data_IF_717428769758
#
_entry.id   IF_717428769758
#
_cell.length_a   1.000
_cell.length_b   1.000
_cell.length_c   1.000
_cell.angle_alpha   90.00
_cell.angle_beta   90.00
_cell.angle_gamma   90.00
#
_symmetry.space_group_name_H-M   'P 1'
#
loop_
_entity.id
_entity.type
_entity.pdbx_description
1 polymer ?
#
# COMPACT_ATOMS: atom_id res chain seq x y z
N UNK A 1 8.89 7.51 -6.80
CA UNK A 1 7.46 7.60 -7.40
C UNK A 1 6.49 6.63 -6.85
N UNK A 2 6.68 5.67 -5.94
CA UNK A 2 5.90 5.01 -5.31
C UNK A 2 4.99 5.55 -4.36
N UNK A 3 5.85 6.53 -3.04
CA UNK A 3 4.71 6.93 -2.04
C UNK A 3 4.27 8.30 -2.67
N UNK A 4 4.78 8.79 -3.46
CA UNK A 4 3.67 10.16 -4.51
C UNK A 4 2.64 9.32 -4.78
N UNK A 5 3.09 8.56 -5.86
CA UNK A 5 1.22 7.87 -6.06
C UNK A 5 0.25 7.24 -5.28
N UNK A 6 0.64 6.42 -4.29
CA UNK A 6 0.15 6.02 -3.15
C UNK A 6 -0.72 7.19 -2.61
N UNK A 7 -0.03 8.29 -1.97
CA UNK A 7 -0.65 9.77 -1.66
C UNK A 7 -1.43 10.17 -2.72
N UNK A 8 -1.15 10.31 -3.95
CA UNK A 8 -2.24 10.96 -5.16
C UNK A 8 -3.49 9.36 -5.21
N UNK A 9 -3.56 8.70 -5.18
CA UNK A 9 -4.34 8.02 -5.36
C UNK A 9 -5.59 7.93 -4.11
N UNK A 10 -5.06 8.10 -2.80
CA UNK A 10 -5.98 8.38 -1.57
C UNK A 10 -6.19 9.48 -1.70
N UNK A 11 -5.84 10.36 -2.12
CA UNK A 11 -5.94 11.61 -2.23
C UNK A 11 -7.54 12.06 -3.17
N UNK A 12 -7.50 11.46 -4.19
CA UNK A 12 -8.36 11.32 -5.48
C UNK A 12 -9.77 10.66 -4.92
N UNK A 13 -9.41 9.33 -3.74
CA UNK A 13 -10.40 8.87 -3.82
C UNK A 13 -11.11 9.17 -2.13
N UNK A 14 -10.64 9.60 -1.43
CA UNK A 14 -10.81 9.70 -0.18
C UNK A 14 -11.49 11.73 0.12
N UNK A 15 -10.99 12.48 -0.62
CA UNK A 15 -10.60 13.65 -0.64
C UNK A 15 -12.04 14.44 -1.62
N UNK A 16 -10.96 13.70 -3.18
CA UNK A 16 -11.63 14.40 -4.48
C UNK A 16 -12.55 14.13 -4.65
N UNK A 17 -13.07 12.44 -4.33
CA UNK A 17 -14.39 11.90 -4.41
C UNK A 17 -14.63 11.10 -5.62
N UNK A 18 -13.30 10.89 -6.45
CA UNK A 18 -12.62 10.28 -7.52
C UNK A 18 -12.69 8.59 -7.65
N UNK A 19 -13.71 8.30 -8.52
CA UNK A 19 -13.52 6.88 -9.19
C UNK A 19 -12.08 6.36 -9.15
N UNK A 20 -11.90 5.35 -7.99
CA UNK A 20 -10.32 5.01 -7.93
C UNK A 20 -10.04 3.75 -9.23
N UNK A 21 -11.29 3.00 -9.89
CA UNK A 21 -10.99 2.48 -10.84
C UNK A 21 -11.38 3.00 -12.42
N UNK A 22 -11.00 4.28 -12.54
CA UNK A 22 -11.12 5.13 -13.87
C UNK A 22 -9.37 5.10 -14.42
N UNK A 23 -9.47 4.25 -15.65
CA UNK A 23 -8.12 4.18 -15.98
C UNK A 23 -7.39 5.51 -16.49
N UNK A 24 -8.08 6.57 -16.65
CA UNK A 24 -7.78 7.96 -17.02
C UNK A 24 -7.20 8.56 -15.52
N UNK A 25 -7.57 8.35 -14.49
CA UNK A 25 -7.05 9.14 -13.55
C UNK A 25 -5.97 8.23 -13.14
N UNK A 26 -6.12 6.75 -12.79
CA UNK A 26 -4.88 5.65 -12.76
C UNK A 26 -3.49 6.16 -13.25
N UNK A 27 -3.64 6.47 -14.67
CA UNK A 27 -3.13 7.08 -15.91
C UNK A 27 -1.99 8.28 -15.54
N UNK A 28 -3.18 9.11 -15.13
CA UNK A 28 -2.73 10.64 -14.72
C UNK A 28 -2.00 10.82 -13.34
N UNK A 29 -2.30 10.09 -12.36
CA UNK A 29 -1.99 10.07 -11.29
C UNK A 29 -0.33 9.61 -11.53
N UNK A 30 -0.35 8.18 -12.55
CA UNK A 30 1.19 7.22 -12.29
C UNK A 30 1.97 8.16 -13.50
N UNK A 31 1.81 9.32 -14.33
CA UNK A 31 2.48 9.50 -14.83
C UNK A 31 3.04 10.69 -13.88
N UNK A 32 2.09 11.65 -13.31
CA UNK A 32 2.71 12.94 -12.53
C UNK A 32 3.66 12.05 -11.39
N UNK A 33 3.31 10.85 -10.93
CA UNK A 33 4.40 10.52 -9.57
C UNK A 33 5.42 10.02 -10.72
N UNK A 34 6.15 10.56 -11.60
CA UNK A 34 7.34 10.06 -13.02
C UNK A 34 7.03 8.65 -13.59
N UNK A 35 6.06 7.82 -13.47
CA UNK A 35 6.16 6.82 -14.06
C UNK A 35 6.07 6.86 -15.71
N UNK A 36 6.62 6.16 -16.10
CA UNK A 36 6.78 5.76 -17.88
C UNK A 36 5.60 5.95 -18.19
N UNK A 37 5.18 6.53 -19.22
CA UNK A 37 3.21 6.68 -19.90
C UNK A 37 3.61 5.31 -20.30
N UNK A 38 4.25 4.71 -21.31
CA UNK A 38 3.82 3.58 -22.07
C UNK A 38 4.14 2.37 -21.20
N UNK A 39 5.15 2.50 -20.28
CA UNK A 39 4.49 1.01 -19.22
C UNK A 39 3.72 0.87 -18.22
N UNK A 40 3.16 2.29 -18.50
CA UNK A 40 1.74 2.80 -17.24
C UNK A 40 0.58 2.27 -18.74
N UNK A 41 0.59 2.75 -19.29
CA UNK A 41 -0.34 2.08 -20.41
C UNK A 41 -0.66 0.49 -20.35
N UNK A 42 0.83 -0.40 -20.52
CA UNK A 42 1.16 -1.39 -20.85
C UNK A 42 0.00 -2.30 -19.53
N UNK A 43 0.70 -1.78 -18.20
CA UNK A 43 -0.08 -2.71 -17.19
C UNK A 43 -1.56 -2.00 -17.00
N UNK A 44 -1.93 -1.36 -17.03
CA UNK A 44 -3.43 -0.34 -17.35
C UNK A 44 -4.18 -1.60 -18.79
N UNK A 45 -3.74 -2.10 -19.35
CA UNK A 45 -4.40 -2.92 -20.46
C UNK A 45 -4.02 -4.28 -20.30
N UNK A 46 -3.12 -4.67 -19.23
CA UNK A 46 -3.09 -6.44 -19.02
C UNK A 46 -3.45 -6.69 -17.49
N UNK A 47 -3.34 -7.95 -17.21
CA UNK A 47 -3.44 -8.24 -15.51
C UNK A 47 -2.01 -8.66 -15.24
N UNK A 48 -0.68 -7.89 -15.76
CA UNK A 48 0.55 -8.61 -15.51
C UNK A 48 0.86 -8.13 -14.10
N UNK A 49 0.06 -7.52 -13.09
CA UNK A 49 0.20 -7.55 -11.40
C UNK A 49 -0.77 -7.94 -10.65
N UNK A 50 -1.87 -8.78 -11.49
CA UNK A 50 -2.74 -9.72 -10.85
C UNK A 50 -2.38 -10.65 -9.53
N UNK A 51 -1.49 -11.39 -10.14
CA UNK A 51 -1.17 -12.18 -9.10
C UNK A 51 -0.46 -12.00 -8.17
N UNK A 52 0.55 -10.76 -8.24
CA UNK A 52 1.19 -10.29 -7.38
C UNK A 52 0.63 -9.43 -5.99
N UNK A 53 -0.94 -8.76 -6.56
CA UNK A 53 -1.35 -8.16 -5.71
C UNK A 53 -2.09 -9.49 -4.69
N UNK A 54 -2.61 -10.43 -5.60
CA UNK A 54 -3.49 -10.98 -4.48
C UNK A 54 -2.44 -12.28 -3.53
N UNK A 55 -0.99 -12.11 -4.23
CA UNK A 55 -0.14 -12.91 -3.11
C UNK A 55 -0.09 -11.63 -2.02
N UNK A 56 -0.08 -10.64 -1.90
CA UNK A 56 0.31 -9.31 -1.18
C UNK A 56 -0.82 -9.56 0.10
N UNK A 57 -2.41 -10.11 -0.43
CA UNK A 57 -3.74 -10.31 -0.08
C UNK A 57 -3.38 -11.27 0.49
N UNK A 58 -3.14 -12.54 0.39
CA UNK A 58 -2.90 -13.87 0.83
C UNK A 58 -1.87 -13.57 1.83
N UNK A 59 -0.58 -12.97 1.70
CA UNK A 59 0.03 -12.51 2.61
C UNK A 59 -0.25 -11.88 3.85
N UNK A 60 -0.97 -10.94 4.02
CA UNK A 60 -1.72 -10.29 4.53
C UNK A 60 -2.63 -11.24 5.93
N UNK A 61 -3.74 -11.80 5.25
CA UNK A 61 -4.23 -13.09 5.59
C UNK A 61 -3.33 -13.93 6.32
N UNK A 62 -2.05 -14.24 6.03
CA UNK A 62 -1.53 -15.41 6.67
C UNK A 62 -1.11 -14.80 8.22
N UNK A 63 -0.50 -13.24 7.76
CA UNK A 63 -0.36 -12.36 9.17
C UNK A 63 -1.29 -12.19 10.34
N UNK A 64 -2.76 -12.77 10.03
CA UNK A 64 -3.72 -12.31 10.75
C UNK A 64 -4.52 -11.26 10.42
N UNK A 65 -4.32 -10.24 9.32
CA UNK A 65 -4.85 -9.00 8.92
C UNK A 65 -6.30 -9.50 8.70
N UNK A 66 -7.24 -8.69 9.26
CA UNK A 66 -8.87 -8.52 8.90
C UNK A 66 -9.58 -7.49 8.52
N UNK A 67 -8.53 -6.47 8.61
CA UNK A 67 -8.85 -5.08 8.12
C UNK A 67 -7.85 -4.20 8.33
N UNK A 68 -8.02 -3.16 7.74
CA UNK A 68 -6.47 -1.88 6.87
C UNK A 68 -6.37 -0.59 7.76
N UNK A 69 -5.66 0.24 8.39
CA UNK A 69 -3.78 -0.44 8.22
C UNK A 69 -3.76 -1.68 9.11
N UNK A 70 -2.56 -2.12 8.46
CA UNK A 70 -2.14 -3.14 9.35
C UNK A 70 -0.78 -3.17 8.94
N UNK A 71 0.33 -3.35 10.13
CA UNK A 71 1.03 -2.87 10.00
C UNK A 71 2.21 -4.26 10.47
N UNK A 72 3.41 -4.75 9.73
CA UNK A 72 3.77 -5.74 10.18
C UNK A 72 5.85 -5.22 10.21
N UNK A 73 5.88 -5.60 11.96
CA UNK A 73 7.07 -5.31 11.77
C UNK A 73 8.15 -6.64 12.01
N UNK A 74 9.24 -6.67 11.45
CA UNK A 74 10.33 -7.59 11.49
C UNK A 74 9.21 -9.38 11.36
N UNK A 75 8.23 -9.32 10.28
CA UNK A 75 7.91 -10.31 10.14
C UNK A 75 6.98 -11.23 11.61
N UNK A 76 6.82 -10.55 12.41
CA UNK A 76 6.70 -11.12 13.86
C UNK A 76 5.65 -10.46 14.46
N UNK A 77 6.00 -8.96 14.69
CA UNK A 77 4.96 -8.34 15.59
C UNK A 77 4.17 -7.42 14.58
N UNK A 78 2.68 -7.62 14.86
CA UNK A 78 1.54 -6.61 14.09
C UNK A 78 0.75 -5.75 14.98
N UNK A 79 0.76 -4.85 14.13
CA UNK A 79 -0.26 -3.62 14.64
C UNK A 79 -1.41 -3.41 13.83
N UNK A 80 -2.74 -3.40 14.53
CA UNK A 80 -3.49 -3.57 13.47
C UNK A 80 -4.27 -2.61 13.90
N UNK A 81 -4.73 -1.25 12.96
CA UNK A 81 -5.42 -0.15 12.77
C UNK A 81 -4.71 0.78 12.60
N UNK A 82 -5.04 2.11 12.80
CA UNK A 82 -4.62 3.43 12.78
C UNK A 82 -3.92 3.81 14.55
N UNK A 83 -3.40 3.26 15.02
CA UNK A 83 -2.91 3.07 16.59
C UNK A 83 -2.08 4.57 16.62
N UNK A 84 -2.19 4.70 17.65
CA UNK A 84 -1.28 6.35 18.07
C UNK A 84 0.35 5.85 17.75
N UNK A 85 0.85 7.37 17.75
CA UNK A 85 2.64 6.97 17.16
C UNK A 85 3.35 6.16 18.79
N UNK A 86 2.81 5.74 19.91
CA UNK A 86 3.57 5.22 21.10
C UNK A 86 3.29 3.52 21.11
N UNK A 87 2.05 3.80 20.31
CA UNK A 87 2.10 2.31 20.33
C UNK A 87 3.52 1.80 18.95
N UNK A 88 3.74 2.42 18.07
CA UNK A 88 4.70 2.16 16.93
C UNK A 88 5.87 2.25 17.47
N UNK A 89 6.10 3.04 18.17
CA UNK A 89 6.91 3.04 18.87
C UNK A 89 7.72 2.27 20.03
N UNK A 90 6.91 1.63 21.15
CA UNK A 90 7.28 0.80 21.71
C UNK A 90 6.85 -0.89 20.62
N UNK A 91 6.52 -0.83 19.77
CA UNK A 91 6.74 -2.35 18.93
C UNK A 91 8.02 -2.14 18.09
N UNK A 92 8.40 -1.21 17.16
CA UNK A 92 9.91 -0.71 16.95
C UNK A 92 11.01 -0.86 17.88
N UNK A 93 10.52 -0.96 19.47
CA UNK A 93 11.75 -1.04 20.17
C UNK A 93 11.77 -2.17 20.63
N UNK A 94 10.94 -2.74 20.59
CA UNK A 94 10.43 -4.44 21.51
C UNK A 94 11.37 -5.19 20.16
N UNK A 95 10.87 -5.00 18.70
CA UNK A 95 11.21 -5.70 17.72
C UNK A 95 13.03 -5.72 17.84
N UNK A 96 13.39 -4.59 17.94
CA UNK A 96 15.06 -4.05 17.77
C UNK A 96 15.64 -5.00 18.79
N UNK A 97 15.08 -5.19 20.25
CA UNK A 97 15.43 -5.37 21.16
C UNK A 97 15.72 -6.88 21.08
N UNK A 98 14.56 -8.12 20.73
CA UNK A 98 14.51 -8.86 20.24
C UNK A 98 15.43 -9.94 19.23
N UNK A 99 16.38 -8.73 18.29
CA UNK A 99 17.09 -9.21 17.24
C UNK A 99 18.53 -9.87 17.97
N UNK A 100 18.65 -9.03 19.58
CA UNK A 100 19.67 -9.31 20.25
C UNK A 100 20.12 -10.61 20.48
#
# INVERSE_FOLDING_TARGET
AQAALNERLLQNYFVDAQNPADHALLRESAIAAGLDPARVDQVLSTDEFDDDVEADVARARAYGATGVPFFVVDQRYGIAGAQPTEAFSRTLEAAWNDRG
#
